data_IF_898312961134
#
_entry.id   IF_898312961134
#
_cell.length_a   1.000
_cell.length_b   1.000
_cell.length_c   1.000
_cell.angle_alpha   90.00
_cell.angle_beta   90.00
_cell.angle_gamma   90.00
#
_symmetry.space_group_name_H-M   'P 1'
#
loop_
_entity.id
_entity.type
_entity.pdbx_description
1 polymer ?
#
# COMPACT_ATOMS: atom_id res chain seq x y z
N UNK A 1 22.69 9.17 -17.72
CA UNK A 1 22.18 7.28 -17.05
C UNK A 1 22.78 6.99 -15.67
N UNK A 2 21.68 6.68 -15.33
CA UNK A 2 21.74 5.95 -13.73
C UNK A 2 22.32 4.55 -13.69
N UNK A 3 23.33 4.12 -13.12
CA UNK A 3 23.97 3.38 -12.29
C UNK A 3 22.83 2.51 -11.81
N UNK A 4 23.19 1.18 -12.46
CA UNK A 4 21.89 0.13 -12.22
C UNK A 4 22.68 -0.41 -10.41
N UNK A 5 22.11 -0.35 -10.00
CA UNK A 5 22.10 -0.79 -8.14
C UNK A 5 20.95 -1.77 -7.55
N UNK A 6 21.38 -2.81 -7.17
CA UNK A 6 21.06 -3.83 -6.63
C UNK A 6 21.30 -3.67 -4.72
N UNK A 7 19.47 -3.81 -4.44
CA UNK A 7 19.24 -4.04 -2.82
C UNK A 7 18.93 -5.45 -2.43
N UNK A 8 19.79 -5.82 -1.60
CA UNK A 8 19.43 -6.91 -0.71
C UNK A 8 19.05 -6.86 0.73
N UNK A 9 18.53 -8.36 0.96
CA UNK A 9 17.55 -8.46 2.35
C UNK A 9 16.39 -7.78 2.36
N UNK A 10 15.70 -7.37 1.21
CA UNK A 10 14.08 -6.65 1.26
C UNK A 10 13.34 -7.51 1.46
N UNK A 11 12.36 -7.27 2.44
CA UNK A 11 11.05 -8.05 2.92
C UNK A 11 10.11 -7.61 1.89
N UNK A 12 9.43 -8.25 1.59
CA UNK A 12 8.86 -8.33 0.44
C UNK A 12 6.81 -8.78 1.51
N UNK A 13 6.13 -7.62 1.26
CA UNK A 13 5.17 -7.32 2.12
C UNK A 13 3.38 -8.41 1.42
N UNK A 14 3.81 -9.10 0.44
CA UNK A 14 2.95 -9.33 -0.86
C UNK A 14 1.96 -10.25 -0.26
N UNK A 15 2.20 -11.25 0.20
CA UNK A 15 1.71 -12.73 0.18
C UNK A 15 1.27 -13.41 1.75
N UNK A 16 2.03 -12.52 2.52
CA UNK A 16 2.03 -12.82 4.08
C UNK A 16 2.72 -13.77 4.88
N UNK A 17 3.97 -14.57 3.40
CA UNK A 17 4.93 -14.80 3.68
C UNK A 17 5.78 -14.23 4.50
N UNK A 18 5.77 -12.80 3.98
CA UNK A 18 6.95 -11.89 5.04
C UNK A 18 8.70 -12.32 4.41
N UNK A 19 8.65 -12.77 3.17
CA UNK A 19 10.57 -13.03 3.48
C UNK A 19 11.00 -12.07 2.85
N UNK A 20 12.12 -12.21 3.60
CA UNK A 20 13.09 -11.21 4.05
C UNK A 20 14.53 -11.69 3.04
N UNK A 21 14.48 -12.46 2.26
CA UNK A 21 15.47 -12.57 1.10
C UNK A 21 15.51 -11.82 0.30
N UNK A 22 14.57 -11.26 -0.15
CA UNK A 22 15.20 -10.57 -2.06
C UNK A 22 15.93 -9.69 -1.95
N UNK A 23 16.39 -9.68 -3.32
CA UNK A 23 17.31 -8.80 -4.06
C UNK A 23 16.47 -7.76 -5.24
N UNK A 24 16.75 -6.74 -4.92
CA UNK A 24 16.05 -6.45 -6.01
C UNK A 24 16.99 -5.15 -6.70
N UNK A 25 17.05 -5.09 -7.84
CA UNK A 25 17.75 -4.43 -8.59
C UNK A 25 17.10 -3.51 -9.28
N UNK A 26 17.78 -2.21 -9.60
CA UNK A 26 16.93 -0.67 -10.09
C UNK A 26 17.95 -0.48 -10.99
N UNK A 27 17.43 0.75 -11.82
CA UNK A 27 18.33 1.50 -12.90
C UNK A 27 17.73 3.00 -12.51
N UNK A 28 17.99 3.67 -11.80
CA UNK A 28 17.53 4.79 -11.18
C UNK A 28 15.94 4.52 -10.23
N UNK A 29 14.89 4.67 -10.60
CA UNK A 29 14.01 4.79 -9.66
C UNK A 29 12.58 3.73 -10.50
N UNK A 30 13.07 2.98 -11.57
CA UNK A 30 12.91 1.83 -12.51
C UNK A 30 13.36 0.34 -11.68
N UNK A 31 12.59 -0.62 -11.26
CA UNK A 31 12.63 -1.74 -10.89
C UNK A 31 13.16 -2.65 -11.67
N UNK A 32 14.06 -3.17 -12.26
CA UNK A 32 14.68 -4.22 -13.58
C UNK A 32 14.43 -5.91 -13.37
N UNK A 33 14.73 -6.22 -12.16
CA UNK A 33 14.35 -7.46 -11.76
C UNK A 33 14.39 -7.84 -10.21
N UNK A 34 14.04 -8.99 -9.95
CA UNK A 34 14.18 -9.31 -8.10
C UNK A 34 14.28 -11.05 -8.46
N UNK A 35 14.84 -11.23 -7.43
CA UNK A 35 15.65 -12.64 -6.88
C UNK A 35 15.37 -13.14 -5.11
N UNK A 36 14.90 -14.37 -5.65
CA UNK A 36 14.40 -15.01 -5.85
C UNK A 36 13.43 -14.82 -6.70
N UNK A 37 12.99 -15.85 -7.99
CA UNK A 37 11.91 -15.20 -8.67
C UNK A 37 10.33 -15.77 -7.49
N UNK A 38 9.50 -14.31 -7.44
CA UNK A 38 8.36 -15.07 -6.77
C UNK A 38 6.58 -14.09 -7.64
N UNK A 39 6.54 -15.15 -8.55
CA UNK A 39 5.28 -14.29 -9.11
C UNK A 39 4.21 -13.48 -9.00
N UNK A 40 4.29 -13.68 -7.23
CA UNK A 40 3.32 -12.33 -6.34
C UNK A 40 4.30 -11.30 -6.39
N UNK A 41 5.81 -11.49 -5.97
CA UNK A 41 6.33 -10.15 -5.71
C UNK A 41 6.88 -9.91 -7.20
N UNK A 42 7.00 -10.48 -8.13
CA UNK A 42 7.65 -10.35 -9.46
C UNK A 42 5.98 -9.22 -10.24
N UNK A 43 4.93 -9.57 -9.60
CA UNK A 43 3.84 -8.47 -10.04
C UNK A 43 3.71 -7.47 -8.99
N UNK A 44 3.82 -7.56 -7.94
CA UNK A 44 3.72 -6.75 -7.05
C UNK A 44 4.94 -5.49 -7.32
N UNK A 45 6.79 -5.77 -7.25
CA UNK A 45 7.39 -5.07 -7.50
C UNK A 45 7.71 -4.37 -8.64
N UNK A 46 7.31 -5.52 -9.77
CA UNK A 46 7.79 -4.64 -11.42
C UNK A 46 6.55 -4.11 -11.56
N UNK A 47 5.20 -4.08 -11.35
CA UNK A 47 4.58 -3.59 -11.63
C UNK A 47 4.06 -1.53 -11.10
N UNK A 48 4.72 -1.74 -9.74
CA UNK A 48 4.83 -0.95 -8.85
C UNK A 48 6.28 0.17 -8.91
N UNK A 49 7.03 -0.63 -9.31
CA UNK A 49 8.71 -0.14 -9.57
C UNK A 49 8.73 1.39 -9.87
N UNK A 50 7.94 2.13 -10.35
CA UNK A 50 8.13 3.68 -11.10
C UNK A 50 6.73 3.86 -11.08
N UNK A 51 5.85 3.94 -10.20
CA UNK A 51 4.48 4.52 -10.02
C UNK A 51 4.56 5.50 -8.97
N UNK A 52 4.29 6.92 -9.31
CA UNK A 52 4.33 7.46 -8.66
C UNK A 52 2.78 7.25 -7.84
N UNK A 53 1.98 7.10 -7.17
CA UNK A 53 0.84 6.74 -6.65
C UNK A 53 -0.38 7.08 -7.29
N UNK A 54 -1.47 6.52 -7.97
CA UNK A 54 -2.22 7.46 -9.30
C UNK A 54 -3.08 8.30 -7.98
N UNK A 55 -2.00 9.55 -8.33
CA UNK A 55 -3.42 10.81 -7.63
C UNK A 55 -4.54 10.18 -8.45
N UNK A 56 -5.57 9.31 -7.76
CA UNK A 56 -6.62 8.93 -8.56
C UNK A 56 -7.98 9.81 -8.99
N UNK A 57 -7.64 11.29 -8.46
CA UNK A 57 -7.63 12.33 -9.20
C UNK A 57 -6.84 13.10 -10.38
N UNK A 58 -7.57 13.19 -11.28
CA UNK A 58 -6.72 14.00 -12.66
C UNK A 58 -6.83 15.02 -12.72
N UNK A 59 -6.39 15.65 -11.50
CA UNK A 59 -6.45 17.10 -11.65
C UNK A 59 -4.83 17.61 -11.00
N UNK A 60 -4.75 18.73 -11.84
CA UNK A 60 -3.59 19.43 -11.40
C UNK A 60 -3.36 20.48 -10.25
N UNK A 61 -3.96 19.51 -9.42
CA UNK A 61 -4.61 20.72 -8.03
C UNK A 61 -3.05 19.78 -6.78
N UNK A 62 -2.98 20.72 -6.44
CA UNK A 62 -1.84 20.38 -5.25
C UNK A 62 -2.67 19.47 -4.08
N UNK A 63 -1.37 18.97 -3.16
CA UNK A 63 -1.75 18.02 -2.29
C UNK A 63 -2.20 18.88 -0.96
N UNK A 64 -2.36 19.72 -0.66
CA UNK A 64 -3.25 20.46 0.19
C UNK A 64 -4.68 20.72 -0.52
N UNK A 65 -4.56 20.72 -1.60
CA UNK A 65 -6.28 21.05 -2.13
C UNK A 65 -6.73 19.56 -2.30
N UNK A 66 -6.42 18.51 -2.36
CA UNK A 66 -6.83 16.98 -2.31
C UNK A 66 -7.13 16.70 -1.05
N UNK A 67 -6.41 17.21 0.12
CA UNK A 67 -6.33 17.05 1.45
C UNK A 67 -7.21 17.81 2.03
N UNK A 68 -7.62 19.08 1.60
CA UNK A 68 -8.88 19.55 2.27
C UNK A 68 -10.22 19.11 1.62
N UNK A 69 -10.07 18.37 0.81
CA UNK A 69 -11.41 18.04 -0.27
C UNK A 69 -11.57 16.50 0.75
N UNK A 70 -10.59 16.07 1.11
CA UNK A 70 -10.79 14.51 1.79
C UNK A 70 -11.46 14.89 3.27
N UNK A 71 -10.53 15.83 3.53
CA UNK A 71 -11.59 16.31 4.94
C UNK A 71 -12.50 16.85 5.53
N UNK A 72 -13.30 17.47 4.59
CA UNK A 72 -14.36 18.21 4.03
C UNK A 72 -15.66 16.85 3.79
N UNK A 73 -15.31 16.06 2.99
CA UNK A 73 -15.83 14.42 3.48
C UNK A 73 -15.55 14.19 3.96
N UNK A 74 -14.61 13.54 5.15
CA UNK A 74 -14.67 12.97 6.43
C UNK A 74 -15.96 13.49 7.40
N UNK A 75 -15.72 14.85 7.68
CA UNK A 75 -16.16 15.68 8.46
C UNK A 75 -17.87 15.68 8.08
N UNK A 76 -17.97 15.67 6.74
CA UNK A 76 -19.85 15.95 6.30
C UNK A 76 -20.41 14.54 6.52
N UNK A 77 -19.65 13.52 6.98
CA UNK A 77 -19.93 11.89 6.59
C UNK A 77 -20.46 11.55 8.39
N UNK A 78 -21.67 11.04 8.16
CA UNK A 78 -22.29 10.54 9.23
C UNK A 78 -21.67 9.36 9.51
N UNK A 79 -21.38 8.33 9.30
CA UNK A 79 -21.11 6.81 9.12
C UNK A 79 -19.71 6.56 8.54
N UNK A 80 -18.47 7.54 8.83
CA UNK A 80 -16.86 7.50 7.86
C UNK A 80 -16.63 5.98 8.24
N UNK A 81 -16.43 5.20 6.95
CA UNK A 81 -15.28 3.96 7.31
C UNK A 81 -14.19 4.00 6.49
N UNK A 82 -13.05 3.45 7.50
CA UNK A 82 -11.54 3.32 6.58
C UNK A 82 -11.55 2.09 6.80
N UNK A 83 -10.98 1.66 5.22
CA UNK A 83 -11.09 0.50 4.40
C UNK A 83 -9.54 0.17 3.73
N UNK A 84 -9.58 -0.80 3.79
CA UNK A 84 -8.10 -1.20 3.33
C UNK A 84 -6.68 -1.84 4.29
N UNK A 85 -5.66 -1.17 4.49
CA UNK A 85 -4.67 -1.26 5.07
C UNK A 85 -3.93 -2.63 4.72
N UNK A 86 -3.64 -3.43 4.54
CA UNK A 86 -3.26 -5.00 4.42
C UNK A 86 -2.20 -4.99 3.92
N UNK A 87 -1.69 -3.77 3.34
CA UNK A 87 -0.21 -4.00 2.46
C UNK A 87 0.36 -2.39 3.00
N UNK A 88 0.01 -1.97 4.67
CA UNK A 88 0.40 -1.06 5.15
C UNK A 88 1.09 -1.51 5.98
N UNK A 89 2.16 -0.77 6.64
CA UNK A 89 3.20 -0.77 8.20
C UNK A 89 2.37 -0.68 9.04
N UNK A 90 2.68 -1.48 10.35
CA UNK A 90 2.10 -1.84 11.64
C UNK A 90 1.90 0.32 11.96
N UNK A 91 2.85 1.17 11.53
CA UNK A 91 2.78 2.63 12.07
C UNK A 91 1.48 3.33 11.16
N UNK A 92 1.73 3.11 9.61
CA UNK A 92 0.47 3.60 8.93
C UNK A 92 -1.26 3.27 9.62
N UNK A 93 -1.05 1.71 10.16
CA UNK A 93 -2.65 1.24 10.46
C UNK A 93 -2.58 2.11 12.11
N UNK A 94 -1.70 2.10 12.58
CA UNK A 94 -2.09 2.88 13.91
C UNK A 94 -2.52 4.56 13.83
N UNK A 95 -1.98 5.18 13.20
CA UNK A 95 -2.24 6.09 12.65
C UNK A 95 -3.82 5.90 11.97
N UNK A 96 -3.69 4.80 10.94
CA UNK A 96 -5.42 4.92 10.67
C UNK A 96 -6.43 4.75 11.68
N UNK A 97 -6.52 3.78 12.79
CA UNK A 97 -6.96 4.22 13.99
C UNK A 97 -7.08 4.61 14.62
N UNK A 98 -5.85 5.61 15.04
CA UNK A 98 -5.79 7.22 15.79
C UNK A 98 -6.71 8.15 14.98
N UNK A 99 -6.71 8.07 13.46
CA UNK A 99 -7.96 9.01 12.93
C UNK A 99 -9.47 8.35 13.29
N UNK A 100 -9.78 7.03 12.86
CA UNK A 100 -10.90 6.30 12.95
C UNK A 100 -11.66 6.69 14.56
N UNK A 101 -10.54 6.32 15.67
CA UNK A 101 -11.38 7.06 16.66
C UNK A 101 -11.63 8.53 17.01
N UNK A 102 -10.90 9.60 16.49
CA UNK A 102 -11.33 10.80 16.22
C UNK A 102 -12.63 11.06 15.32
N UNK A 103 -12.61 10.07 14.45
CA UNK A 103 -13.90 10.02 13.52
C UNK A 103 -15.22 9.64 14.06
N UNK A 104 -15.14 8.99 14.89
CA UNK A 104 -15.93 8.21 14.70
C UNK A 104 -16.41 6.64 14.20
N UNK A 105 -15.28 6.48 13.04
CA UNK A 105 -15.54 6.13 12.40
C UNK A 105 -15.57 4.38 12.21
N UNK A 106 -16.36 3.57 11.58
CA UNK A 106 -15.84 2.37 11.09
C UNK A 106 -14.12 1.95 10.75
N UNK A 107 -13.45 0.90 10.99
CA UNK A 107 -12.11 0.47 10.29
C UNK A 107 -12.54 -1.02 10.38
N UNK A 108 -12.20 -1.18 8.89
CA UNK A 108 -12.47 -2.54 8.65
C UNK A 108 -11.04 -2.83 7.28
N UNK A 109 -10.34 -3.68 7.31
CA UNK A 109 -9.36 -4.40 6.56
C UNK A 109 -9.73 -5.15 5.66
N UNK A 110 -8.76 -5.32 4.34
CA UNK A 110 -9.07 -5.96 3.24
C UNK A 110 -8.72 -7.47 3.72
N UNK A 111 -9.13 -8.37 3.53
CA UNK A 111 -8.57 -9.37 3.82
C UNK A 111 -7.91 -9.59 2.43
N UNK A 112 -6.53 -9.87 2.75
CA UNK A 112 -5.45 -10.68 1.45
C UNK A 112 -5.85 -11.84 0.95
N UNK A 113 -5.55 -12.22 0.01
CA UNK A 113 -6.00 -13.04 -1.09
C UNK A 113 -5.67 -14.32 0.24
N UNK A 114 -4.87 -14.85 0.65
CA UNK A 114 -4.75 -15.72 1.25
C UNK A 114 -5.39 -15.65 2.72
N UNK A 115 -6.54 -15.05 3.16
CA UNK A 115 -7.09 -14.95 4.18
C UNK A 115 -8.28 -14.86 3.98
N UNK A 116 -9.20 -14.78 1.93
CA UNK A 116 -10.12 -14.58 2.40
C UNK A 116 -10.75 -16.17 2.21
N UNK A 117 -10.34 -17.14 1.88
CA UNK A 117 -10.52 -18.59 2.04
C UNK A 117 -10.70 -18.97 3.82
N UNK A 118 -10.36 -17.93 4.95
CA UNK A 118 -10.76 -18.47 6.06
C UNK A 118 -12.16 -17.80 6.68
N UNK A 119 -12.19 -16.76 5.53
CA UNK A 119 -13.92 -16.06 5.88
C UNK A 119 -15.26 -16.85 5.57
N UNK A 120 -14.79 -17.66 4.67
CA UNK A 120 -16.21 -18.09 3.75
C UNK A 120 -16.83 -19.18 4.99
N UNK A 121 -16.26 -19.41 6.13
CA UNK A 121 -16.49 -20.42 7.02
C UNK A 121 -17.98 -19.74 8.35
N UNK A 122 -18.19 -18.46 7.93
CA UNK A 122 -19.16 -18.23 8.58
C UNK A 122 -20.37 -17.36 7.84
#
# INVERSE_FOLDING_TARGET
MSAEQTVTDVTCSQCGCTCDDLSITKNGNAITSISPNCPLADAFFLEHGGRTPPRSVSTAESLDCLLDKATQVLAGARHPLIYGLAHSSTESQREAVALADQLGACLDTTNAPGHAAAMVAL
#
